data_IF_685588982602
#
_entry.id   IF_685588982602
#
_cell.length_a   1.000
_cell.length_b   1.000
_cell.length_c   1.000
_cell.angle_alpha   90.00
_cell.angle_beta   90.00
_cell.angle_gamma   90.00
#
_symmetry.space_group_name_H-M   'P 1'
#
loop_
_entity.id
_entity.type
_entity.pdbx_description
1 polymer ?
2 non-polymer ?
3 water ?
#
# COMPACT_ATOMS: atom_id res chain seq x y z
N UNK A 1 -0.08 -25.41 1.94
CA UNK A 1 1.10 -24.81 2.52
C UNK A 1 0.83 -23.36 2.94
N UNK A 2 -0.42 -22.92 2.77
CA UNK A 2 -0.80 -21.54 3.03
C UNK A 2 -0.54 -21.11 4.47
N UNK A 3 -0.32 -22.06 5.38
CA UNK A 3 0.08 -21.68 6.74
C UNK A 3 1.56 -21.34 6.84
N UNK A 4 2.37 -21.64 5.81
CA UNK A 4 3.83 -21.61 5.96
C UNK A 4 4.56 -21.09 4.73
N UNK A 5 4.09 -21.46 3.53
CA UNK A 5 4.69 -20.90 2.31
C UNK A 5 4.71 -19.38 2.36
N UNK A 6 3.77 -18.78 3.11
CA UNK A 6 3.73 -17.35 3.29
C UNK A 6 5.04 -16.82 3.82
N UNK A 7 5.29 -17.04 5.12
CA UNK A 7 6.48 -16.47 5.73
C UNK A 7 7.74 -16.88 4.98
N UNK A 8 7.79 -18.10 4.45
CA UNK A 8 9.01 -18.62 3.83
C UNK A 8 9.42 -17.80 2.61
N UNK A 9 8.46 -17.41 1.77
CA UNK A 9 8.82 -16.60 0.61
C UNK A 9 9.31 -15.21 0.98
N UNK A 10 9.23 -14.81 2.24
CA UNK A 10 9.59 -13.47 2.64
C UNK A 10 10.72 -13.40 3.66
N UNK A 11 11.42 -14.50 3.92
CA UNK A 11 12.61 -14.42 4.75
C UNK A 11 13.68 -13.62 4.02
N UNK A 12 14.48 -12.88 4.79
CA UNK A 12 15.45 -12.07 4.08
C UNK A 12 14.82 -10.97 3.23
N UNK A 13 15.63 -10.47 2.30
CA UNK A 13 15.32 -9.28 1.53
C UNK A 13 14.78 -9.68 0.17
N UNK A 14 13.61 -9.15 -0.19
CA UNK A 14 12.90 -9.50 -1.41
C UNK A 14 12.84 -8.28 -2.31
N UNK A 15 13.23 -8.39 -3.58
CA UNK A 15 13.15 -7.23 -4.48
C UNK A 15 11.72 -6.93 -4.89
N UNK A 16 11.45 -5.64 -5.13
CA UNK A 16 10.11 -5.15 -5.41
C UNK A 16 10.11 -4.37 -6.71
N UNK A 17 9.09 -4.60 -7.53
CA UNK A 17 8.79 -3.81 -8.71
C UNK A 17 7.37 -3.29 -8.62
N UNK A 18 7.20 -1.97 -8.78
CA UNK A 18 5.88 -1.36 -8.81
C UNK A 18 5.64 -0.70 -10.17
N UNK A 19 4.44 -0.85 -10.71
CA UNK A 19 4.07 -0.28 -12.00
C UNK A 19 2.66 0.28 -11.91
N UNK A 20 2.52 1.59 -12.09
CA UNK A 20 1.24 2.28 -11.97
C UNK A 20 0.86 2.96 -13.28
N UNK A 21 -0.33 2.65 -13.79
CA UNK A 21 -0.91 3.34 -14.93
C UNK A 21 -2.08 4.17 -14.43
N UNK A 22 -1.94 5.49 -14.47
CA UNK A 22 -2.92 6.39 -13.89
C UNK A 22 -3.63 7.25 -14.92
N UNK A 23 -4.87 7.60 -14.61
CA UNK A 23 -5.64 8.58 -15.37
C UNK A 23 -6.48 9.34 -14.34
N UNK A 24 -6.14 10.60 -14.11
CA UNK A 24 -6.85 11.45 -13.16
C UNK A 24 -7.48 12.60 -13.93
N UNK A 25 -8.81 12.62 -13.99
CA UNK A 25 -9.53 13.68 -14.67
C UNK A 25 -9.08 13.80 -16.13
N UNK A 26 -8.76 12.67 -16.76
CA UNK A 26 -8.31 12.63 -18.13
C UNK A 26 -6.81 12.76 -18.32
N UNK A 27 -6.07 13.15 -17.27
CA UNK A 27 -4.62 13.26 -17.35
C UNK A 27 -4.00 11.89 -17.10
N UNK A 28 -3.43 11.29 -18.13
CA UNK A 28 -2.80 9.99 -18.01
C UNK A 28 -1.34 10.15 -17.59
N UNK A 29 -0.85 9.17 -16.83
CA UNK A 29 0.53 9.18 -16.37
C UNK A 29 0.93 7.76 -15.98
N UNK A 30 2.23 7.57 -15.84
CA UNK A 30 2.78 6.26 -15.47
C UNK A 30 3.88 6.46 -14.44
N UNK A 31 3.92 5.55 -13.46
CA UNK A 31 4.96 5.53 -12.44
C UNK A 31 5.59 4.15 -12.42
N UNK A 32 6.91 4.11 -12.33
CA UNK A 32 7.63 2.87 -12.07
C UNK A 32 8.42 3.03 -10.79
N UNK A 33 8.39 2.00 -9.93
CA UNK A 33 9.20 1.99 -8.73
C UNK A 33 9.92 0.68 -8.56
N UNK A 34 11.06 0.75 -7.89
CA UNK A 34 11.77 -0.47 -7.53
C UNK A 34 12.51 -0.26 -6.21
N UNK A 35 12.77 -1.38 -5.54
CA UNK A 35 13.46 -1.37 -4.26
C UNK A 35 13.35 -2.73 -3.61
N UNK A 36 13.21 -2.77 -2.28
CA UNK A 36 13.22 -4.07 -1.63
C UNK A 36 12.48 -4.00 -0.30
N UNK A 37 11.91 -5.13 0.09
CA UNK A 37 11.24 -5.25 1.37
C UNK A 37 11.91 -6.31 2.23
N UNK A 38 11.96 -6.02 3.53
CA UNK A 38 12.43 -6.94 4.56
C UNK A 38 11.23 -7.18 5.49
N UNK A 39 10.46 -8.22 5.21
CA UNK A 39 9.23 -8.45 5.98
C UNK A 39 9.54 -8.72 7.45
N UNK A 40 10.64 -9.45 7.72
CA UNK A 40 11.00 -9.74 9.10
C UNK A 40 11.11 -8.48 9.93
N UNK A 41 11.65 -7.42 9.36
CA UNK A 41 11.77 -6.17 10.07
C UNK A 41 10.67 -5.18 9.72
N UNK A 42 9.80 -5.53 8.75
CA UNK A 42 8.72 -4.66 8.33
C UNK A 42 9.22 -3.41 7.63
N UNK A 43 10.26 -3.54 6.83
CA UNK A 43 10.95 -2.38 6.26
C UNK A 43 10.92 -2.44 4.75
N UNK A 44 10.56 -1.31 4.13
CA UNK A 44 10.52 -1.15 2.69
C UNK A 44 11.38 0.03 2.32
N UNK A 45 12.13 -0.10 1.23
CA UNK A 45 12.82 1.03 0.63
C UNK A 45 12.53 1.00 -0.85
N UNK A 46 12.06 2.11 -1.41
CA UNK A 46 11.69 2.14 -2.81
C UNK A 46 11.95 3.52 -3.38
N UNK A 47 12.19 3.57 -4.69
CA UNK A 47 12.26 4.82 -5.44
C UNK A 47 11.31 4.72 -6.61
N UNK A 48 10.39 5.65 -6.71
CA UNK A 48 9.44 5.75 -7.82
C UNK A 48 9.82 6.93 -8.69
N UNK A 49 9.60 6.78 -9.99
CA UNK A 49 9.79 7.89 -10.94
C UNK A 49 8.58 7.95 -11.85
N UNK A 50 8.15 9.17 -12.17
CA UNK A 50 7.11 9.34 -13.17
C UNK A 50 7.75 9.25 -14.55
N UNK A 51 7.30 8.30 -15.35
CA UNK A 51 7.95 8.02 -16.62
C UNK A 51 7.31 8.77 -17.79
N UNK A 52 6.17 9.42 -17.55
CA UNK A 52 5.47 10.21 -18.56
C UNK A 52 5.65 11.71 -18.35
N UNK A 53 6.73 12.11 -17.68
CA UNK A 53 7.00 13.50 -17.46
C UNK A 53 6.78 13.96 -16.04
N UNK A 54 5.89 14.94 -15.87
CA UNK A 54 5.55 15.47 -14.55
C UNK A 54 4.32 14.74 -14.02
N UNK A 55 4.30 14.55 -12.71
CA UNK A 55 3.18 13.88 -12.07
C UNK A 55 2.02 14.86 -11.92
N UNK A 56 0.83 14.54 -12.44
CA UNK A 56 -0.29 15.49 -12.37
C UNK A 56 -0.97 15.55 -11.01
N UNK A 57 -0.50 14.78 -10.02
CA UNK A 57 -1.03 14.81 -8.66
C UNK A 57 0.14 14.81 -7.69
N UNK A 58 -0.07 15.27 -6.46
CA UNK A 58 1.04 15.23 -5.49
C UNK A 58 1.43 13.80 -5.20
N UNK A 59 2.74 13.57 -5.10
CA UNK A 59 3.23 12.23 -4.75
C UNK A 59 2.58 11.65 -3.50
N UNK A 60 2.35 12.40 -2.41
CA UNK A 60 1.72 11.78 -1.22
C UNK A 60 0.40 11.11 -1.50
N UNK A 61 -0.37 11.60 -2.46
CA UNK A 61 -1.67 11.00 -2.73
C UNK A 61 -1.55 9.62 -3.34
N UNK A 62 -0.39 9.24 -3.85
CA UNK A 62 -0.21 7.92 -4.46
C UNK A 62 0.46 6.91 -3.52
N UNK A 63 0.88 7.34 -2.33
CA UNK A 63 1.66 6.47 -1.44
C UNK A 63 0.91 5.17 -1.17
N UNK A 64 -0.35 5.25 -0.73
CA UNK A 64 -1.02 4.02 -0.31
C UNK A 64 -1.26 3.07 -1.47
N UNK A 65 -1.36 3.58 -2.70
CA UNK A 65 -1.58 2.74 -3.87
C UNK A 65 -0.30 2.02 -4.30
N UNK A 66 0.84 2.72 -4.24
CA UNK A 66 2.15 2.20 -4.63
C UNK A 66 2.75 1.20 -3.62
N UNK A 68 2.11 -2.71 -0.91
CA UNK A 68 2.60 -4.08 -0.81
C UNK A 68 2.56 -4.56 0.64
N UNK A 69 1.34 -4.75 1.16
CA UNK A 69 1.16 -5.03 2.58
C UNK A 69 1.58 -6.45 2.97
N UNK A 70 1.95 -7.29 2.00
CA UNK A 70 2.61 -8.56 2.31
C UNK A 70 3.97 -8.39 2.95
N UNK A 71 4.52 -7.19 2.98
CA UNK A 71 5.78 -6.95 3.68
C UNK A 71 5.61 -6.54 5.14
N UNK A 72 4.39 -6.55 5.66
CA UNK A 72 4.21 -6.24 7.07
C UNK A 72 4.96 -7.25 7.94
N UNK A 73 5.50 -6.75 9.05
CA UNK A 73 6.00 -7.58 10.14
C UNK A 73 4.81 -8.03 10.98
N UNK A 74 4.43 -9.29 10.84
CA UNK A 74 3.44 -9.88 11.73
C UNK A 74 4.17 -10.53 12.88
N UNK A 75 3.90 -10.14 14.13
CA UNK A 75 4.51 -10.84 15.27
C UNK A 75 4.15 -12.31 15.26
N UNK A 76 4.93 -13.10 16.02
CA UNK A 76 4.83 -14.55 15.91
C UNK A 76 3.45 -15.02 16.34
N UNK A 77 2.92 -14.44 17.42
CA UNK A 77 1.56 -14.80 17.84
C UNK A 77 0.47 -14.35 16.89
N UNK A 78 0.78 -13.57 15.85
CA UNK A 78 -0.26 -13.19 14.88
C UNK A 78 -0.08 -13.80 13.50
N UNK A 79 0.86 -14.75 13.36
CA UNK A 79 1.21 -15.27 12.04
C UNK A 79 0.04 -15.92 11.32
N UNK A 80 -0.92 -16.48 12.05
CA UNK A 80 -2.03 -17.15 11.38
C UNK A 80 -3.09 -16.16 10.91
N UNK A 81 -2.81 -14.86 11.00
CA UNK A 81 -3.71 -13.81 10.54
C UNK A 81 -3.15 -13.05 9.35
N UNK A 82 -2.04 -13.51 8.77
CA UNK A 82 -1.39 -12.80 7.66
C UNK A 82 -1.99 -13.31 6.36
N UNK A 83 -3.10 -12.68 5.95
CA UNK A 83 -3.71 -13.04 4.67
C UNK A 83 -2.76 -12.79 3.50
N UNK A 84 -2.09 -11.63 3.52
CA UNK A 84 -1.34 -11.18 2.36
C UNK A 84 -0.29 -12.20 1.94
N UNK A 85 0.55 -12.62 2.90
CA UNK A 85 1.60 -13.59 2.57
C UNK A 85 1.02 -14.95 2.22
N UNK A 86 -0.09 -15.33 2.86
CA UNK A 86 -0.64 -16.66 2.65
C UNK A 86 -1.20 -16.83 1.24
N UNK A 87 -1.54 -15.74 0.54
CA UNK A 87 -2.00 -15.81 -0.84
C UNK A 87 -0.85 -15.96 -1.83
N UNK A 88 0.36 -15.80 -1.39
CA UNK A 88 1.53 -15.84 -2.25
C UNK A 88 1.91 -17.29 -2.55
N UNK A 89 2.56 -17.57 -3.69
CA UNK A 89 3.09 -16.64 -4.71
C UNK A 89 2.08 -16.19 -5.76
N UNK A 90 0.92 -16.84 -5.91
CA UNK A 90 -0.02 -16.41 -6.95
C UNK A 90 -0.56 -15.02 -6.67
N UNK A 91 -0.57 -14.59 -5.42
CA UNK A 91 -0.85 -13.21 -5.10
C UNK A 91 -2.32 -12.90 -4.86
N UNK A 92 -2.61 -11.61 -4.79
CA UNK A 92 -3.95 -11.16 -4.48
C UNK A 92 -4.27 -9.91 -5.29
N UNK A 93 -5.57 -9.69 -5.50
CA UNK A 93 -6.06 -8.43 -6.08
C UNK A 93 -6.37 -7.48 -4.94
N UNK A 94 -5.88 -6.24 -5.05
CA UNK A 94 -6.15 -5.20 -4.08
C UNK A 94 -6.90 -4.07 -4.76
N UNK A 95 -8.15 -3.85 -4.35
CA UNK A 95 -8.97 -2.79 -4.91
C UNK A 95 -9.27 -1.75 -3.84
N UNK A 96 -9.16 -0.45 -4.20
CA UNK A 96 -9.52 0.63 -3.29
C UNK A 96 -10.45 1.63 -3.94
N UNK A 97 -11.25 2.27 -3.09
CA UNK A 97 -11.84 3.58 -3.36
C UNK A 97 -11.27 4.56 -2.36
N UNK A 98 -10.64 5.62 -2.85
CA UNK A 98 -10.07 6.67 -2.02
C UNK A 98 -10.86 7.95 -2.28
N UNK A 99 -11.69 8.39 -1.31
CA UNK A 99 -12.43 9.65 -1.44
C UNK A 99 -11.70 10.78 -0.73
N UNK A 100 -11.25 11.77 -1.51
CA UNK A 100 -10.67 12.95 -0.91
C UNK A 100 -11.80 13.88 -0.52
N UNK A 101 -11.80 14.31 0.74
CA UNK A 101 -12.91 15.10 1.27
C UNK A 101 -13.01 16.42 0.51
N UNK A 102 -14.23 16.75 0.07
CA UNK A 102 -14.51 17.96 -0.72
C UNK A 102 -13.67 18.00 -1.99
N UNK A 103 -13.48 16.84 -2.61
CA UNK A 103 -12.72 16.74 -3.84
C UNK A 103 -13.07 15.42 -4.51
N UNK A 104 -12.26 15.00 -5.48
CA UNK A 104 -12.55 13.82 -6.26
C UNK A 104 -12.18 12.53 -5.54
N UNK A 105 -12.28 11.43 -6.28
CA UNK A 105 -11.97 10.11 -5.76
C UNK A 105 -11.07 9.34 -6.72
N UNK A 106 -10.17 8.53 -6.14
CA UNK A 106 -9.44 7.48 -6.84
C UNK A 106 -10.18 6.16 -6.70
N UNK A 107 -10.17 5.37 -7.78
CA UNK A 107 -10.46 3.95 -7.73
C UNK A 107 -9.23 3.24 -8.27
N UNK A 108 -8.76 2.19 -7.55
CA UNK A 108 -7.54 1.51 -7.92
C UNK A 108 -7.78 0.00 -7.96
N UNK A 109 -7.06 -0.67 -8.84
CA UNK A 109 -7.08 -2.12 -8.91
C UNK A 109 -5.65 -2.58 -9.16
N UNK A 110 -5.12 -3.36 -8.23
CA UNK A 110 -3.74 -3.82 -8.29
C UNK A 110 -3.70 -5.34 -8.20
N UNK A 111 -2.71 -5.92 -8.84
CA UNK A 111 -2.38 -7.31 -8.62
C UNK A 111 -0.99 -7.33 -8.00
N UNK A 112 -0.89 -8.01 -6.86
CA UNK A 112 0.35 -8.10 -6.09
C UNK A 112 0.73 -9.58 -6.05
N UNK A 113 1.89 -9.91 -6.60
CA UNK A 113 2.20 -11.31 -6.84
C UNK A 113 3.69 -11.43 -7.10
N UNK A 114 4.16 -12.66 -7.07
CA UNK A 114 5.56 -12.92 -7.39
C UNK A 114 5.69 -13.16 -8.89
N UNK A 115 6.68 -12.51 -9.49
CA UNK A 115 7.13 -12.85 -10.84
C UNK A 115 8.61 -13.18 -10.70
N UNK A 116 8.92 -14.47 -10.70
CA UNK A 116 10.28 -14.88 -10.39
C UNK A 116 10.55 -14.66 -8.93
N UNK A 117 11.69 -14.03 -8.64
CA UNK A 117 12.11 -13.68 -7.30
C UNK A 117 11.58 -12.32 -6.86
N UNK A 118 10.84 -11.63 -7.72
CA UNK A 118 10.45 -10.24 -7.50
C UNK A 118 9.00 -10.17 -7.09
N UNK A 119 8.75 -9.42 -6.01
CA UNK A 119 7.39 -9.09 -5.61
C UNK A 119 6.92 -7.91 -6.48
N UNK A 120 5.84 -8.12 -7.21
CA UNK A 120 5.31 -7.14 -8.14
C UNK A 120 3.94 -6.62 -7.80
N UNK A 121 3.78 -5.32 -7.90
CA UNK A 121 2.54 -4.62 -7.67
C UNK A 121 2.17 -3.88 -8.94
N UNK A 122 1.22 -4.40 -9.71
CA UNK A 122 0.80 -3.76 -10.95
C UNK A 122 -0.54 -3.14 -10.76
N UNK A 123 -0.60 -1.83 -10.91
CA UNK A 123 -1.80 -1.08 -10.66
C UNK A 123 -2.44 -0.22 -11.74
N UNK A 124 -3.76 -0.23 -11.81
CA UNK A 124 -4.49 0.74 -12.61
C UNK A 124 -5.22 1.69 -11.68
N UNK A 125 -5.10 3.00 -11.93
CA UNK A 125 -5.74 4.02 -11.12
C UNK A 125 -6.58 4.94 -12.00
N UNK A 126 -7.82 5.17 -11.60
CA UNK A 126 -8.68 6.15 -12.27
C UNK A 126 -9.18 7.16 -11.25
N UNK A 127 -8.80 8.43 -11.44
CA UNK A 127 -9.35 9.54 -10.67
C UNK A 127 -10.36 10.35 -11.48
N UNK A 128 -11.48 10.67 -10.84
CA UNK A 128 -12.51 11.54 -11.41
C UNK A 128 -12.90 12.59 -10.37
N UNK A 129 -13.56 13.64 -10.87
CA UNK A 129 -14.28 14.63 -10.06
C UNK A 129 -13.34 15.47 -9.20
N UNK A 130 -12.11 15.66 -9.62
CA UNK A 130 -11.19 16.50 -8.89
C UNK A 130 -11.34 17.96 -9.30
N UNK A 131 -11.19 18.85 -8.32
CA UNK A 131 -11.32 20.27 -8.57
C UNK A 131 -10.03 20.80 -9.20
N UNK A 132 -10.19 21.66 -10.21
CA UNK A 132 -9.06 22.18 -10.97
C UNK A 132 -8.08 22.93 -10.09
N UNK A 133 -8.58 23.57 -9.02
CA UNK A 133 -7.73 24.21 -8.02
C UNK A 133 -7.97 23.65 -6.63
N UNK A 134 -8.27 22.36 -6.54
CA UNK A 134 -8.26 21.67 -5.27
C UNK A 134 -6.85 21.42 -4.77
N UNK A 135 -6.77 20.82 -3.58
CA UNK A 135 -5.47 20.51 -3.01
C UNK A 135 -4.72 19.47 -3.84
N UNK A 136 -5.44 18.70 -4.66
CA UNK A 136 -4.86 17.57 -5.37
C UNK A 136 -4.33 18.08 -6.71
N UNK A 137 -5.23 18.54 -7.60
CA UNK A 137 -4.80 19.05 -8.90
C UNK A 137 -4.05 20.38 -8.79
N UNK A 138 -4.29 21.15 -7.73
CA UNK A 138 -3.54 22.36 -7.50
C UNK A 138 -2.18 22.17 -6.85
N UNK A 139 -1.81 20.94 -6.52
CA UNK A 139 -0.57 20.63 -5.82
C UNK A 139 -0.37 21.49 -4.57
N UNK A 140 -1.30 21.36 -3.63
CA UNK A 140 -1.24 22.14 -2.39
C UNK A 140 -0.85 21.28 -1.17
N UNK A 141 -0.47 20.02 -1.36
CA UNK A 141 -0.13 19.12 -0.25
C UNK A 141 1.36 19.13 0.02
N UNK A 142 1.71 19.20 1.31
CA UNK A 142 3.11 19.09 1.72
C UNK A 142 3.69 17.73 1.31
N UNK A 143 5.01 17.72 1.09
CA UNK A 143 5.71 16.50 0.72
C UNK A 143 6.16 15.78 1.99
N UNK A 144 5.21 15.15 2.65
CA UNK A 144 5.47 14.39 3.87
C UNK A 144 4.31 13.44 4.06
N UNK A 145 4.39 12.62 5.11
CA UNK A 145 3.38 11.60 5.34
C UNK A 145 3.31 11.27 6.83
N UNK A 146 2.09 11.14 7.33
CA UNK A 146 1.83 10.82 8.72
C UNK A 146 1.71 9.32 8.92
N UNK A 147 1.68 8.89 10.18
CA UNK A 147 1.51 7.48 10.52
C UNK A 147 0.04 7.15 10.66
N UNK A 148 -0.34 5.95 10.24
CA UNK A 148 -1.73 5.56 10.21
C UNK A 148 -1.88 4.09 10.56
N UNK A 149 -3.05 3.75 11.09
CA UNK A 149 -3.50 2.37 11.24
C UNK A 149 -4.42 1.97 10.08
N UNK A 150 -4.23 0.76 9.56
CA UNK A 150 -5.07 0.15 8.54
C UNK A 150 -5.91 -0.92 9.24
N UNK A 151 -7.22 -0.71 9.37
CA UNK A 151 -8.07 -1.62 10.12
C UNK A 151 -8.59 -2.72 9.20
N UNK A 152 -8.19 -3.97 9.48
CA UNK A 152 -8.43 -5.10 8.61
C UNK A 152 -9.50 -5.99 9.23
N UNK A 153 -10.40 -6.50 8.39
CA UNK A 153 -11.41 -7.44 8.82
C UNK A 153 -11.55 -8.51 7.76
N UNK A 154 -11.93 -9.71 8.17
CA UNK A 154 -12.19 -10.76 7.20
C UNK A 154 -13.50 -10.51 6.47
N UNK A 155 -13.54 -10.92 5.21
CA UNK A 155 -14.76 -10.89 4.41
C UNK A 155 -15.87 -11.68 5.09
N UNK A 156 -17.10 -11.17 5.01
CA UNK A 156 -18.22 -11.91 5.60
C UNK A 156 -18.47 -13.25 4.91
N UNK A 157 -18.17 -13.34 3.61
CA UNK A 157 -18.49 -14.55 2.87
C UNK A 157 -17.43 -14.96 1.87
N UNK A 158 -16.51 -14.09 1.48
CA UNK A 158 -15.44 -14.46 0.57
C UNK A 158 -14.20 -14.88 1.34
N UNK A 159 -13.27 -15.51 0.63
CA UNK A 159 -12.00 -15.87 1.24
C UNK A 159 -10.99 -14.74 1.08
N UNK A 160 -11.44 -13.53 1.40
CA UNK A 160 -10.60 -12.34 1.36
C UNK A 160 -10.76 -11.45 2.58
N UNK A 161 -10.24 -10.22 2.49
CA UNK A 161 -10.34 -9.27 3.59
C UNK A 161 -10.78 -7.91 3.06
N UNK A 162 -11.28 -7.08 3.98
CA UNK A 162 -11.55 -5.66 3.76
C UNK A 162 -10.71 -4.83 4.73
N UNK A 163 -10.45 -3.58 4.35
CA UNK A 163 -9.79 -2.65 5.24
C UNK A 163 -10.40 -1.28 5.06
N UNK A 164 -10.31 -0.46 6.11
CA UNK A 164 -10.82 0.91 6.14
C UNK A 164 -9.85 1.75 6.94
N UNK A 165 -9.62 2.97 6.48
CA UNK A 165 -8.77 3.88 7.24
C UNK A 165 -8.84 5.23 6.56
N UNK A 166 -8.41 6.26 7.27
CA UNK A 166 -8.43 7.63 6.76
C UNK A 166 -7.02 8.18 6.74
N UNK A 167 -6.51 8.47 5.55
CA UNK A 167 -5.20 9.09 5.43
C UNK A 167 -5.32 10.58 5.68
N UNK A 168 -4.35 11.14 6.40
CA UNK A 168 -4.35 12.57 6.74
C UNK A 168 -3.19 13.23 6.02
N UNK A 169 -3.51 14.00 4.97
CA UNK A 169 -2.51 14.71 4.17
C UNK A 169 -2.34 16.14 4.71
N UNK A 170 -1.12 16.50 5.07
CA UNK A 170 -0.85 17.88 5.49
C UNK A 170 -1.00 18.83 4.29
N UNK A 171 -1.89 19.82 4.41
CA UNK A 171 -2.02 20.86 3.39
C UNK A 171 -1.07 22.00 3.73
N UNK A 172 -0.52 22.63 2.69
CA UNK A 172 0.54 23.60 2.93
C UNK A 172 0.04 24.90 3.58
N UNK A 173 -1.27 25.11 3.70
CA UNK A 173 -1.78 26.20 4.52
C UNK A 173 -1.96 25.81 5.98
N UNK A 174 -1.49 24.62 6.39
CA UNK A 174 -1.64 24.17 7.76
C UNK A 174 -2.86 23.35 8.05
N UNK A 175 -3.80 23.24 7.10
CA UNK A 175 -4.98 22.41 7.26
C UNK A 175 -4.67 20.96 6.84
N UNK A 176 -5.69 20.12 6.91
CA UNK A 176 -5.53 18.68 6.69
C UNK A 176 -6.53 18.24 5.63
N UNK A 177 -6.07 17.46 4.66
CA UNK A 177 -6.90 16.91 3.60
C UNK A 177 -7.12 15.42 3.87
N UNK A 178 -8.36 15.04 4.16
CA UNK A 178 -8.69 13.65 4.46
C UNK A 178 -8.84 12.84 3.19
N UNK A 179 -8.29 11.63 3.20
CA UNK A 179 -8.42 10.68 2.09
C UNK A 179 -8.99 9.39 2.69
N UNK A 180 -10.31 9.24 2.59
CA UNK A 180 -10.99 8.07 3.12
C UNK A 180 -10.70 6.85 2.24
N UNK A 181 -10.21 5.76 2.85
CA UNK A 181 -9.82 4.56 2.10
C UNK A 181 -10.80 3.41 2.38
N UNK A 182 -11.33 2.81 1.32
CA UNK A 182 -12.02 1.55 1.42
C UNK A 182 -11.25 0.56 0.57
N UNK A 183 -11.02 -0.64 1.10
CA UNK A 183 -10.05 -1.56 0.52
C UNK A 183 -10.65 -2.96 0.53
N UNK A 184 -10.32 -3.72 -0.50
CA UNK A 184 -10.81 -5.08 -0.64
C UNK A 184 -9.68 -5.90 -1.24
N UNK A 185 -9.40 -7.07 -0.67
CA UNK A 185 -8.33 -7.94 -1.16
C UNK A 185 -8.89 -9.31 -1.42
N UNK A 186 -8.58 -9.86 -2.59
CA UNK A 186 -9.07 -11.16 -3.02
C UNK A 186 -7.90 -12.00 -3.52
N UNK A 187 -7.80 -13.28 -3.11
CA UNK A 187 -6.72 -14.13 -3.64
C UNK A 187 -6.88 -14.34 -5.15
N UNK A 188 -5.75 -14.25 -5.86
CA UNK A 188 -5.76 -14.55 -7.28
C UNK A 188 -5.93 -16.04 -7.51
N UNK A 189 -5.32 -16.86 -6.66
CA UNK A 189 -5.37 -18.30 -6.79
C UNK A 189 -6.63 -18.91 -6.21
N UNK A 190 -6.64 -20.24 -6.18
CA UNK A 190 -7.82 -21.03 -5.81
C UNK A 190 -7.69 -21.69 -4.44
N UNK A 191 -6.46 -21.94 -3.98
CA UNK A 191 -6.25 -22.65 -2.75
C UNK A 191 -6.70 -21.85 -1.54
N UNK A 192 -6.63 -22.48 -0.38
CA UNK A 192 -6.98 -21.78 0.87
C UNK A 192 -6.03 -20.63 1.14
N UNK A 193 -6.51 -19.70 1.97
CA UNK A 193 -5.72 -18.60 2.49
C UNK A 193 -5.99 -18.52 3.99
N UNK A 194 -5.23 -17.66 4.67
CA UNK A 194 -5.51 -17.36 6.06
C UNK A 194 -6.51 -16.21 6.14
N UNK A 195 -7.55 -16.40 6.95
CA UNK A 195 -8.57 -15.38 7.20
C UNK A 195 -8.35 -14.81 8.58
N UNK A 196 -8.14 -13.49 8.73
CA UNK A 196 -7.72 -12.95 10.02
C UNK A 196 -8.88 -12.56 10.92
N UNK A 197 -8.57 -12.56 12.21
CA UNK A 197 -9.38 -11.82 13.15
C UNK A 197 -9.12 -10.33 12.93
N UNK A 198 -10.01 -9.51 13.48
CA UNK A 198 -9.84 -8.06 13.36
C UNK A 198 -8.49 -7.65 13.92
N UNK A 199 -7.72 -6.89 13.16
CA UNK A 199 -6.42 -6.40 13.60
C UNK A 199 -6.08 -5.23 12.69
N UNK A 200 -4.91 -4.63 12.91
CA UNK A 200 -4.55 -3.49 12.10
C UNK A 200 -3.07 -3.53 11.72
N UNK A 201 -2.76 -2.82 10.65
CA UNK A 201 -1.38 -2.57 10.24
C UNK A 201 -1.04 -1.16 10.67
N UNK A 202 0.05 -1.04 11.43
CA UNK A 202 0.54 0.23 11.92
C UNK A 202 1.68 0.64 10.98
N UNK A 203 1.55 1.79 10.34
CA UNK A 203 2.36 2.14 9.19
C UNK A 203 2.97 3.51 9.36
N UNK A 204 4.26 3.64 9.02
CA UNK A 204 4.96 4.91 9.08
C UNK A 204 5.81 5.06 7.83
N UNK A 205 5.84 6.28 7.28
CA UNK A 205 6.47 6.53 6.00
C UNK A 205 7.36 7.76 6.08
N UNK A 206 8.48 7.72 5.35
CA UNK A 206 9.37 8.86 5.23
C UNK A 206 9.57 9.11 3.74
N UNK A 207 9.27 10.34 3.30
CA UNK A 207 9.43 10.73 1.90
C UNK A 207 10.66 11.60 1.76
N UNK A 208 11.43 11.35 0.70
CA UNK A 208 12.62 12.15 0.43
C UNK A 208 12.81 12.26 -1.07
N UNK A 209 13.89 12.93 -1.45
CA UNK A 209 14.23 13.11 -2.85
C UNK A 209 15.66 12.65 -3.09
N UNK A 210 15.88 12.12 -4.28
CA UNK A 210 17.24 11.82 -4.73
C UNK A 210 17.86 13.08 -5.32
N UNK A 211 18.93 13.62 -4.74
CA UNK A 211 19.46 14.90 -5.23
C UNK A 211 20.00 14.82 -6.64
N UNK A 212 20.44 13.64 -7.08
CA UNK A 212 20.95 13.45 -8.44
C UNK A 212 19.87 12.96 -9.39
N UNK A 213 18.61 13.30 -9.14
CA UNK A 213 17.49 12.77 -9.92
C UNK A 213 16.79 13.92 -10.64
N UNK A 214 16.82 13.88 -11.97
CA UNK A 214 16.19 14.95 -12.74
C UNK A 214 14.69 14.72 -12.86
N UNK A 215 14.27 13.46 -13.02
CA UNK A 215 12.86 13.20 -13.28
C UNK A 215 12.02 13.46 -12.03
N UNK A 216 10.71 13.60 -12.26
CA UNK A 216 9.77 13.60 -11.16
C UNK A 216 9.81 12.25 -10.47
N UNK A 217 10.03 12.25 -9.15
CA UNK A 217 10.33 11.00 -8.47
C UNK A 217 10.01 11.14 -6.99
N UNK A 218 9.92 9.99 -6.32
CA UNK A 218 9.71 9.93 -4.88
C UNK A 218 10.57 8.83 -4.30
N UNK A 219 11.36 9.13 -3.29
CA UNK A 219 12.11 8.14 -2.54
C UNK A 219 11.33 7.86 -1.26
N UNK A 220 11.15 6.59 -0.93
CA UNK A 220 10.22 6.19 0.11
C UNK A 220 10.86 5.14 1.02
N UNK A 221 10.90 5.42 2.32
CA UNK A 221 11.19 4.43 3.33
C UNK A 221 9.94 4.22 4.19
N UNK A 222 9.54 2.96 4.35
CA UNK A 222 8.27 2.63 4.98
C UNK A 222 8.47 1.56 6.04
N UNK A 223 7.78 1.70 7.15
CA UNK A 223 7.75 0.68 8.18
C UNK A 223 6.30 0.25 8.39
N UNK A 224 6.05 -1.06 8.47
CA UNK A 224 4.69 -1.55 8.62
C UNK A 224 4.68 -2.83 9.44
N UNK A 225 3.95 -2.83 10.55
CA UNK A 225 3.85 -4.00 11.40
C UNK A 225 2.41 -4.20 11.83
N UNK A 226 2.03 -5.45 12.03
CA UNK A 226 0.66 -5.78 12.42
C UNK A 226 0.53 -5.82 13.93
N UNK A 227 -0.66 -5.42 14.41
CA UNK A 227 -0.90 -5.30 15.84
C UNK A 227 -2.39 -5.50 16.08
N UNK A 228 -2.78 -5.54 17.35
CA UNK A 228 -4.19 -5.55 17.71
C UNK A 228 -4.74 -6.91 18.10
N UNK A 229 -3.94 -7.96 18.00
CA UNK A 229 -4.33 -9.29 18.48
C UNK A 229 -3.34 -9.64 19.60
N UNK A 230 -3.88 -10.00 20.76
CA UNK A 230 -3.05 -10.25 21.95
C UNK A 230 -3.00 -11.70 22.38
N UNK A 231 -3.88 -12.56 21.85
CA UNK A 231 -3.88 -13.97 22.22
C UNK A 231 -2.52 -14.61 21.94
N UNK A 232 -1.97 -15.27 22.95
CA UNK A 232 -0.73 -16.01 22.81
C UNK A 232 0.50 -15.26 23.26
N UNK A 233 0.39 -14.35 24.22
CA UNK A 233 1.43 -13.39 24.52
C UNK A 233 1.84 -13.28 25.99
N UNK A 234 1.12 -13.94 26.91
CA UNK A 234 1.39 -13.75 28.32
C UNK A 234 2.83 -14.08 28.68
N UNK A 235 3.44 -15.03 27.98
CA UNK A 235 4.79 -15.48 28.32
C UNK A 235 5.83 -14.39 28.02
N UNK A 236 5.52 -13.48 27.09
CA UNK A 236 6.46 -12.42 26.74
C UNK A 236 6.65 -11.40 27.86
N UNK A 237 5.75 -11.37 28.86
CA UNK A 237 5.85 -10.43 29.98
C UNK A 237 6.47 -11.03 31.24
X LIG B 1 -1.82 -24.50 3.14
#
# INVERSE_FOLDING_TARGET
MHNDKGEELFTGVVPILVELDGDVNGHKFSVRGEGEGDATNGKLTLKFICTTGKLPVPWPTLVTTLXVQCFSRYPDHMKQHDFFKSAMPEGYVQERTISFKDDGTYKTRAEVKFEGDTLVNRIELKGIDFKEDGNILGHELEYNFNSHNVYITADKQKNGIKANFKIRHNVEDGSVQLADHYQQNTPIGDGPVLLPDNHYLSTQSVLSKDPNEKRDHMVLLEFVTAAGITHGMDELYKK
CU CU
#
